data_IF_181603756876
#
_entry.id   IF_181603756876
#
_cell.length_a   1.000
_cell.length_b   1.000
_cell.length_c   1.000
_cell.angle_alpha   90.00
_cell.angle_beta   90.00
_cell.angle_gamma   90.00
#
_symmetry.space_group_name_H-M   'P 1'
#
loop_
_entity.id
_entity.type
_entity.pdbx_description
1 polymer ?
#
# COMPACT_ATOMS: atom_id res chain seq x y z
N UNK A 1 69.05 38.33 31.44
CA UNK A 1 68.96 39.02 31.48
C UNK A 1 67.75 39.22 31.50
N UNK A 2 67.34 40.19 32.58
CA UNK A 2 65.98 40.82 32.66
C UNK A 2 65.26 41.10 31.49
N UNK A 3 64.16 40.62 31.52
CA UNK A 3 62.72 42.10 31.29
C UNK A 3 61.19 41.20 31.74
N UNK A 4 61.26 41.49 32.91
CA UNK A 4 59.49 41.99 33.34
C UNK A 4 58.45 41.52 32.38
N UNK A 5 57.11 41.64 33.32
CA UNK A 5 56.30 40.38 33.52
C UNK A 5 54.79 41.40 32.23
N UNK A 6 54.38 40.33 32.07
CA UNK A 6 53.01 40.36 32.30
C UNK A 6 52.23 41.65 31.01
N UNK A 7 52.17 41.08 29.90
CA UNK A 7 51.40 42.08 28.95
C UNK A 7 51.40 40.86 27.81
N UNK A 8 49.69 39.79 27.85
CA UNK A 8 49.15 39.26 26.50
C UNK A 8 47.93 38.61 27.04
N UNK A 9 46.75 38.71 26.88
CA UNK A 9 45.59 38.46 27.72
C UNK A 9 45.60 37.11 26.72
N UNK A 10 45.72 36.16 25.94
CA UNK A 10 45.66 35.25 25.17
C UNK A 10 45.06 33.95 25.81
N UNK A 11 43.70 34.32 24.77
CA UNK A 11 42.83 33.24 25.25
C UNK A 11 43.33 31.95 24.77
N UNK A 12 43.09 30.72 25.79
CA UNK A 12 43.79 29.69 24.63
C UNK A 12 42.22 28.83 24.60
N UNK A 13 42.67 28.71 22.78
CA UNK A 13 42.04 28.20 22.36
C UNK A 13 42.13 26.15 22.42
N UNK A 14 41.42 25.60 23.03
CA UNK A 14 41.75 23.91 23.53
C UNK A 14 40.65 23.43 22.58
N UNK A 15 41.00 22.83 21.91
CA UNK A 15 40.06 21.99 20.87
C UNK A 15 40.27 20.03 21.18
N UNK A 16 38.71 20.22 21.58
CA UNK A 16 38.85 18.81 21.97
C UNK A 16 38.93 18.26 20.86
N UNK A 17 39.01 16.26 21.10
CA UNK A 17 38.93 15.61 19.64
C UNK A 17 37.65 15.03 19.64
N UNK A 18 37.41 14.85 18.75
CA UNK A 18 35.76 14.37 18.34
C UNK A 18 35.51 13.25 19.44
N UNK A 19 34.44 13.51 19.90
CA UNK A 19 33.91 12.41 21.10
C UNK A 19 33.62 13.39 22.74
N UNK A 20 34.59 14.10 23.21
CA UNK A 20 34.80 14.86 24.21
C UNK A 20 34.05 16.51 24.00
N UNK A 21 33.66 16.73 25.23
CA UNK A 21 32.82 18.64 25.07
C UNK A 21 33.87 18.75 26.53
N UNK A 22 33.72 20.27 26.61
CA UNK A 22 34.51 21.16 27.36
C UNK A 22 33.80 21.93 28.44
N UNK A 23 33.13 21.17 29.47
CA UNK A 23 32.82 22.09 31.07
C UNK A 23 33.54 23.05 31.64
N UNK A 24 32.87 24.11 31.21
CA UNK A 24 33.02 25.51 32.24
C UNK A 24 32.39 25.35 33.25
N UNK A 25 33.45 26.46 34.18
CA UNK A 25 32.93 26.09 35.88
C UNK A 25 31.80 27.57 35.68
N UNK A 26 30.95 27.15 37.05
CA UNK A 26 29.53 28.14 37.12
C UNK A 26 30.06 28.95 38.16
N UNK A 27 30.04 30.10 37.72
CA UNK A 27 29.68 31.06 38.84
C UNK A 27 28.55 32.20 38.61
N UNK A 28 27.80 32.26 39.24
CA UNK A 28 26.48 32.77 38.97
C UNK A 28 26.20 34.26 39.26
N UNK A 29 25.44 35.21 37.81
CA UNK A 29 24.80 35.76 37.65
C UNK A 29 24.43 36.22 36.14
N UNK A 30 22.90 36.45 35.78
CA UNK A 30 21.65 35.86 34.98
C UNK A 30 21.89 36.85 33.81
N UNK A 31 21.87 36.45 32.83
CA UNK A 31 21.65 36.55 31.54
C UNK A 31 22.79 37.13 30.34
N UNK A 32 22.77 35.69 29.59
CA UNK A 32 22.96 35.82 28.01
C UNK A 32 24.83 36.42 27.70
N UNK A 33 25.57 35.66 28.05
CA UNK A 33 26.55 36.00 27.00
C UNK A 33 26.28 34.12 26.47
N UNK A 34 25.36 33.51 26.15
CA UNK A 34 25.51 33.61 24.73
C UNK A 34 25.76 32.50 23.96
N UNK A 35 25.05 31.16 23.85
CA UNK A 35 24.79 30.04 23.15
C UNK A 35 26.19 29.25 23.18
N UNK A 36 26.91 28.31 23.72
CA UNK A 36 27.37 27.51 23.42
C UNK A 36 29.03 27.49 23.44
N UNK A 37 29.41 27.31 24.97
CA UNK A 37 30.34 26.74 25.67
C UNK A 37 31.00 25.85 24.51
N UNK A 38 32.04 26.01 24.10
CA UNK A 38 33.41 25.46 23.38
C UNK A 38 32.72 24.26 22.46
N UNK A 39 32.58 24.18 21.17
CA UNK A 39 32.09 23.21 20.28
C UNK A 39 33.89 22.62 19.87
N UNK A 40 33.70 21.94 19.91
CA UNK A 40 34.65 20.57 19.14
C UNK A 40 34.50 20.70 17.33
N UNK A 41 34.96 21.76 16.65
CA UNK A 41 34.63 21.67 15.26
C UNK A 41 35.20 19.97 14.80
N UNK A 42 34.73 19.36 14.45
CA UNK A 42 34.99 17.81 13.66
C UNK A 42 35.63 18.06 12.94
N UNK A 43 36.62 17.96 12.81
CA UNK A 43 37.22 17.83 11.12
C UNK A 43 37.55 16.78 10.91
N UNK A 44 36.47 16.74 9.46
CA UNK A 44 36.39 15.47 8.69
C UNK A 44 37.79 15.40 8.08
N UNK A 45 38.69 14.39 8.68
CA UNK A 45 39.96 13.72 7.87
C UNK A 45 39.73 12.44 8.61
N UNK A 46 39.63 10.93 7.72
CA UNK A 46 39.58 10.19 8.01
C UNK A 46 40.86 9.25 8.49
N UNK A 47 41.88 10.45 8.49
CA UNK A 47 43.05 9.97 9.37
C UNK A 47 44.11 10.92 10.00
N UNK A 48 44.45 11.44 10.91
CA UNK A 48 44.75 12.13 11.50
C UNK A 48 44.81 12.07 13.38
N UNK A 49 45.66 11.60 13.69
CA UNK A 49 46.24 12.47 15.04
C UNK A 49 46.80 13.59 15.14
N UNK A 50 46.10 14.27 15.19
CA UNK A 50 45.90 15.97 15.85
C UNK A 50 47.30 16.22 16.97
N UNK A 51 48.42 16.21 16.47
CA UNK A 51 49.15 16.54 17.86
C UNK A 51 49.01 17.66 18.54
N UNK A 52 48.76 17.90 19.51
CA UNK A 52 48.59 19.30 20.54
C UNK A 52 49.97 19.41 20.91
N UNK A 53 50.51 20.78 20.70
CA UNK A 53 51.60 21.53 22.07
C UNK A 53 51.13 21.82 23.15
N UNK A 54 51.80 21.56 24.46
CA UNK A 54 51.68 22.11 25.62
C UNK A 54 51.84 23.39 26.14
N UNK A 55 51.77 24.03 26.56
CA UNK A 55 52.12 25.72 27.28
C UNK A 55 51.37 25.50 28.53
N UNK A 56 52.19 25.63 29.81
CA UNK A 56 51.61 25.63 31.42
C UNK A 56 51.06 27.30 31.32
N UNK A 57 50.60 27.25 32.48
CA UNK A 57 49.45 28.56 32.80
C UNK A 57 49.54 28.07 34.60
N UNK A 58 50.69 29.50 34.85
CA UNK A 58 50.24 29.47 36.41
C UNK A 58 48.63 29.54 36.86
N UNK A 59 48.35 28.78 38.38
CA UNK A 59 46.78 28.44 38.62
C UNK A 59 46.04 28.58 38.16
N UNK A 60 45.21 28.32 36.85
CA UNK A 60 44.15 29.07 36.78
C UNK A 60 43.50 27.34 35.79
N UNK A 61 43.11 26.80 36.46
CA UNK A 61 42.30 25.46 36.34
C UNK A 61 42.09 24.99 34.89
N UNK A 62 42.81 23.89 34.02
CA UNK A 62 42.78 24.25 32.66
C UNK A 62 41.26 22.49 32.76
N UNK A 63 40.41 23.41 32.21
CA UNK A 63 39.07 22.87 31.76
C UNK A 63 38.80 21.78 31.37
N UNK A 64 38.89 20.62 31.76
CA UNK A 64 38.96 18.84 31.78
C UNK A 64 38.13 18.76 30.32
N UNK A 65 38.20 18.19 29.00
CA UNK A 65 37.12 17.64 28.37
C UNK A 65 36.65 16.37 29.18
N UNK A 66 35.52 16.06 29.04
CA UNK A 66 34.58 15.23 29.23
C UNK A 66 34.12 14.37 28.19
N UNK A 67 34.31 13.18 28.47
CA UNK A 67 33.98 12.06 27.19
C UNK A 67 32.27 12.40 27.03
N UNK A 68 31.86 12.46 26.36
CA UNK A 68 30.50 12.34 25.92
C UNK A 68 30.22 10.79 26.16
N UNK A 69 28.55 10.76 26.15
CA UNK A 69 28.35 9.69 26.84
C UNK A 69 26.75 9.34 25.96
N UNK A 70 26.33 8.68 25.79
CA UNK A 70 24.37 8.02 25.19
C UNK A 70 23.85 7.22 26.22
N UNK A 71 22.63 7.68 26.90
CA UNK A 71 22.30 6.56 27.66
C UNK A 71 21.16 5.82 27.00
N UNK A 72 21.35 4.38 27.56
CA UNK A 72 20.98 3.39 27.22
C UNK A 72 19.06 3.67 27.24
N UNK A 73 18.43 4.22 28.39
CA UNK A 73 17.05 4.65 28.41
C UNK A 73 16.89 5.95 27.60
N UNK A 74 17.29 6.42 26.65
CA UNK A 74 17.06 6.95 25.64
C UNK A 74 16.82 6.74 24.48
N UNK A 75 17.60 5.82 24.39
CA UNK A 75 17.49 4.59 23.11
C UNK A 75 16.52 3.14 23.05
N UNK A 76 15.36 3.09 24.47
CA UNK A 76 14.62 2.40 24.97
C UNK A 76 13.15 3.21 25.00
N UNK A 77 13.27 4.60 24.97
CA UNK A 77 12.25 5.74 25.30
C UNK A 77 12.00 6.41 23.72
N UNK A 78 13.04 6.31 23.18
CA UNK A 78 12.73 6.49 21.64
C UNK A 78 11.63 6.27 21.08
N UNK A 79 10.44 6.79 20.99
CA UNK A 79 8.91 6.71 20.41
C UNK A 79 9.50 7.38 19.25
N UNK A 80 10.59 7.65 18.67
CA UNK A 80 10.74 8.48 17.39
C UNK A 80 10.73 7.74 16.18
N UNK A 81 10.70 6.42 16.38
CA UNK A 81 10.04 5.30 15.29
C UNK A 81 9.25 4.16 15.97
N UNK A 82 7.76 4.34 16.29
CA UNK A 82 7.84 3.31 16.52
C UNK A 82 8.03 1.55 15.85
N UNK A 83 8.03 2.01 14.74
CA UNK A 83 9.42 1.18 13.67
C UNK A 83 10.16 0.23 14.21
N UNK A 84 11.24 0.88 15.03
CA UNK A 84 12.48 0.74 15.30
C UNK A 84 12.38 -0.58 16.25
N UNK A 85 11.20 -0.09 17.27
CA UNK A 85 11.39 -1.00 18.29
C UNK A 85 10.57 -2.56 18.01
N UNK A 86 10.09 -2.54 16.65
CA UNK A 86 9.83 -3.63 15.90
C UNK A 86 10.89 -4.46 15.23
N UNK A 87 12.01 -3.70 15.05
CA UNK A 87 12.90 -4.52 13.83
C UNK A 87 14.26 -4.75 14.25
N UNK A 88 14.31 -4.96 15.78
CA UNK A 88 16.09 -5.43 16.49
C UNK A 88 15.58 -6.34 17.63
N UNK A 89 16.47 -7.46 17.98
CA UNK A 89 16.53 -7.29 19.41
C UNK A 89 17.15 -7.07 20.10
N UNK A 90 17.19 -6.63 21.35
CA UNK A 90 17.53 -5.47 22.22
C UNK A 90 18.37 -5.97 23.35
N UNK A 91 19.90 -5.54 23.05
CA UNK A 91 20.99 -6.24 24.04
C UNK A 91 21.65 -4.83 24.95
N UNK A 92 20.72 -3.47 24.77
CA UNK A 92 20.77 -2.36 25.66
C UNK A 92 20.55 -2.49 26.94
N UNK A 93 21.43 -2.16 28.03
CA UNK A 93 21.17 -1.98 29.27
C UNK A 93 20.78 -0.24 29.65
N UNK A 94 19.64 -0.36 29.85
CA UNK A 94 18.63 1.08 30.33
C UNK A 94 19.58 1.91 31.09
N UNK A 95 20.44 1.15 32.00
CA UNK A 95 21.10 1.75 33.30
C UNK A 95 22.62 2.42 33.18
N UNK A 96 22.95 1.69 32.01
CA UNK A 96 24.17 2.08 31.52
C UNK A 96 24.53 3.17 30.37
N UNK A 97 25.40 4.13 31.06
CA UNK A 97 25.99 5.58 30.23
C UNK A 97 26.77 4.36 29.17
N UNK A 98 27.12 4.87 27.59
CA UNK A 98 27.62 4.28 26.91
C UNK A 98 28.85 5.43 25.87
N UNK A 99 29.90 5.46 25.83
CA UNK A 99 30.90 6.03 25.86
C UNK A 99 31.14 6.43 24.23
N UNK A 100 30.92 7.78 24.01
CA UNK A 100 31.83 8.01 22.45
C UNK A 100 32.42 7.08 21.94
N UNK A 101 31.84 6.30 20.59
CA UNK A 101 32.20 5.67 19.78
C UNK A 101 31.99 4.06 19.70
N UNK A 102 31.47 4.00 21.25
CA UNK A 102 31.02 3.07 21.95
C UNK A 102 29.36 1.94 20.28
N UNK A 103 30.13 0.74 20.30
CA UNK A 103 29.44 0.39 19.38
C UNK A 103 28.73 -0.55 20.09
N UNK A 104 26.97 -0.85 20.02
CA UNK A 104 26.59 -1.83 20.50
C UNK A 104 25.87 -2.76 19.33
N UNK A 105 26.50 -4.19 19.51
CA UNK A 105 26.15 -4.99 18.61
C UNK A 105 24.60 -5.12 18.59
N UNK A 106 23.50 -5.42 17.51
CA UNK A 106 21.96 -5.73 17.63
C UNK A 106 21.94 -6.53 16.81
N UNK A 107 20.94 -7.45 16.53
CA UNK A 107 20.36 -8.28 16.04
C UNK A 107 18.76 -7.92 15.20
N UNK A 108 18.58 -7.90 14.07
CA UNK A 108 17.52 -7.58 13.02
C UNK A 108 16.55 -8.34 13.78
N UNK A 109 15.45 -8.24 13.86
CA UNK A 109 14.46 -9.22 13.66
C UNK A 109 14.32 -10.32 12.35
N UNK A 110 13.52 -11.38 12.15
CA UNK A 110 12.97 -12.17 11.36
C UNK A 110 12.27 -11.32 10.31
N UNK A 111 13.10 -11.40 8.94
CA UNK A 111 12.14 -10.40 8.02
C UNK A 111 12.91 -8.97 7.97
N UNK A 112 13.94 -8.71 8.69
CA UNK A 112 14.61 -7.35 8.64
C UNK A 112 16.37 -7.82 8.59
N UNK A 113 17.13 -6.58 7.38
CA UNK A 113 17.98 -6.73 7.51
C UNK A 113 19.19 -5.52 7.47
N UNK A 114 20.63 -5.71 7.56
CA UNK A 114 20.83 -4.08 7.52
C UNK A 114 20.96 -3.29 6.19
N UNK A 115 20.57 -2.13 6.56
CA UNK A 115 20.18 -1.36 5.07
C UNK A 115 21.82 -1.28 4.40
N UNK A 116 23.11 -1.59 4.89
CA UNK A 116 24.37 -1.10 4.35
C UNK A 116 24.43 -2.33 3.63
N UNK A 117 24.18 -3.46 4.36
CA UNK A 117 24.15 -4.80 3.97
C UNK A 117 23.13 -5.88 3.86
N UNK A 118 22.44 -5.96 2.73
CA UNK A 118 21.09 -6.71 2.89
C UNK A 118 20.58 -8.20 2.67
N UNK A 119 22.17 -9.01 3.18
CA UNK A 119 22.41 -10.64 3.65
C UNK A 119 23.15 -10.42 5.38
N UNK A 120 23.13 -9.17 5.63
CA UNK A 120 23.25 -9.63 7.10
C UNK A 120 21.83 -8.87 8.53
N UNK A 121 22.05 -9.54 9.46
CA UNK A 121 21.15 -9.89 10.19
C UNK A 121 21.67 -8.56 11.80
N UNK A 122 23.27 -8.62 11.52
CA UNK A 122 24.03 -8.10 12.33
C UNK A 122 24.30 -6.52 12.42
N UNK A 123 23.68 -5.75 12.90
CA UNK A 123 23.93 -4.66 12.61
C UNK A 123 24.65 -4.00 14.19
N UNK A 124 24.38 -2.43 13.91
CA UNK A 124 25.73 -1.66 15.22
C UNK A 124 24.99 -0.44 15.25
N UNK A 125 24.62 -0.11 16.95
CA UNK A 125 24.39 0.89 17.25
C UNK A 125 25.36 1.65 17.63
N UNK A 126 25.95 2.90 17.34
CA UNK A 126 27.15 3.46 17.39
C UNK A 126 26.71 4.91 18.47
N UNK A 127 26.94 5.08 19.61
CA UNK A 127 26.62 6.59 20.36
C UNK A 127 27.81 7.51 19.20
N UNK A 128 27.33 8.35 18.73
CA UNK A 128 27.92 9.38 18.10
C UNK A 128 27.26 10.76 18.74
N UNK A 129 28.40 11.75 18.78
CA UNK A 129 27.87 13.22 18.77
C UNK A 129 26.85 13.73 18.21
N UNK A 130 25.78 15.09 18.45
CA UNK A 130 24.45 15.18 18.16
C UNK A 130 25.08 15.94 17.27
N UNK A 131 24.30 16.30 16.24
CA UNK A 131 24.55 17.53 15.04
C UNK A 131 24.42 18.82 15.67
N UNK A 132 23.47 19.15 16.39
CA UNK A 132 23.00 20.40 16.83
C UNK A 132 22.84 20.70 18.21
N UNK A 133 23.89 19.36 18.93
CA UNK A 133 23.74 19.76 20.78
C UNK A 133 25.05 19.16 20.58
N UNK A 134 26.24 19.47 20.36
CA UNK A 134 27.89 19.18 20.39
C UNK A 134 28.25 18.74 21.89
N UNK A 135 27.44 19.27 22.74
CA UNK A 135 27.49 18.40 24.14
C UNK A 135 26.58 17.45 24.24
N UNK A 136 25.74 16.96 24.10
CA UNK A 136 24.83 15.78 23.88
C UNK A 136 25.89 14.62 22.81
N UNK A 137 25.60 13.38 23.91
CA UNK A 137 25.22 12.18 23.36
C UNK A 137 24.09 11.94 22.22
N UNK A 138 24.34 11.46 20.79
CA UNK A 138 23.08 10.87 20.29
C UNK A 138 23.51 9.66 19.67
N UNK A 139 22.41 8.74 19.75
CA UNK A 139 22.76 7.27 18.89
C UNK A 139 22.44 7.55 17.49
N UNK A 140 23.33 6.94 16.95
CA UNK A 140 23.16 6.96 15.33
C UNK A 140 21.99 6.07 15.20
N UNK A 141 21.02 6.03 14.44
CA UNK A 141 20.02 5.10 13.80
C UNK A 141 20.19 3.93 13.42
N UNK A 142 19.93 2.86 14.34
CA UNK A 142 19.34 1.37 13.44
C UNK A 142 19.67 1.67 11.83
N UNK A 143 20.04 0.93 11.04
CA UNK A 143 19.04 0.46 9.78
C UNK A 143 18.63 -0.89 9.46
N UNK A 144 17.59 -1.20 10.43
CA UNK A 144 17.03 -2.72 10.08
C UNK A 144 16.20 -2.41 9.10
N UNK A 145 15.73 -2.77 8.02
CA UNK A 145 15.01 -2.72 6.86
C UNK A 145 14.74 -3.84 6.33
N UNK A 146 13.00 -3.94 6.11
CA UNK A 146 12.36 -5.02 5.86
C UNK A 146 13.31 -5.68 4.69
N UNK A 147 13.36 -6.99 4.66
CA UNK A 147 13.50 -7.49 3.57
C UNK A 147 12.59 -7.19 2.38
N UNK A 148 13.39 -7.06 0.96
CA UNK A 148 12.62 -7.29 -0.41
C UNK A 148 12.03 -8.34 -0.86
N UNK A 149 11.09 -8.46 -1.08
CA UNK A 149 10.25 -9.49 -2.49
C UNK A 149 11.00 -9.12 -3.66
N UNK A 150 11.91 -9.97 -4.63
CA UNK A 150 12.60 -9.41 -5.68
C UNK A 150 10.80 -8.98 -6.82
N UNK A 151 11.13 -7.72 -7.12
CA UNK A 151 10.50 -7.13 -8.31
C UNK A 151 10.27 -7.90 -9.68
N UNK A 152 11.19 -8.76 -9.89
CA UNK A 152 11.47 -9.77 -11.16
C UNK A 152 10.74 -11.01 -10.70
N UNK A 153 10.34 -11.11 -9.39
CA UNK A 153 9.35 -12.49 -8.99
C UNK A 153 8.18 -12.40 -8.62
N UNK A 154 7.23 -11.40 -8.56
CA UNK A 154 6.01 -11.42 -8.99
C UNK A 154 5.85 -12.77 -9.83
N UNK A 155 5.47 -13.92 -9.50
CA UNK A 155 5.42 -14.61 -10.62
C UNK A 155 4.92 -14.38 -11.87
N UNK A 156 5.96 -15.03 -12.81
CA UNK A 156 5.94 -14.73 -14.24
C UNK A 156 4.39 -14.15 -14.92
N UNK A 157 3.17 -14.75 -14.27
CA UNK A 157 2.30 -14.17 -14.40
C UNK A 157 1.70 -12.93 -13.78
N UNK A 158 2.41 -12.20 -13.63
CA UNK A 158 2.87 -10.59 -13.27
C UNK A 158 3.11 -9.50 -14.41
N UNK A 159 2.14 -8.74 -15.07
CA UNK A 159 2.69 -8.07 -16.26
C UNK A 159 2.59 -6.57 -16.06
N UNK A 160 3.63 -6.42 -15.81
CA UNK A 160 3.78 -4.60 -15.41
C UNK A 160 3.13 -3.29 -16.60
N UNK A 161 3.08 -3.95 -17.84
CA UNK A 161 2.43 -3.08 -18.58
C UNK A 161 0.98 -3.07 -18.60
N UNK A 162 0.55 -4.45 -18.26
CA UNK A 162 -1.32 -4.21 -18.02
C UNK A 162 -1.68 -4.19 -16.86
N UNK A 163 -1.10 -4.49 -16.00
CA UNK A 163 -1.36 -4.00 -14.61
C UNK A 163 -0.51 -3.18 -13.26
N UNK A 164 -1.11 -2.79 -12.71
CA UNK A 164 -0.65 -1.96 -11.47
C UNK A 164 -0.76 -2.21 -10.13
N UNK A 165 -0.04 -2.68 -9.26
CA UNK A 165 0.21 -2.11 -7.69
C UNK A 165 -0.60 -1.11 -7.65
N UNK A 166 -1.37 -0.79 -6.39
CA UNK A 166 -1.53 0.60 -6.29
C UNK A 166 -1.75 0.83 -4.69
N UNK A 167 -1.97 -0.77 -3.98
CA UNK A 167 -2.25 -0.39 -2.24
C UNK A 167 -1.24 -1.34 -1.82
N UNK A 168 -0.75 -1.34 -0.92
CA UNK A 168 -0.01 -2.56 0.56
C UNK A 168 -0.56 -2.48 1.50
N UNK A 169 -0.95 -3.29 2.40
CA UNK A 169 -1.12 -3.53 3.67
C UNK A 169 0.22 -4.17 4.06
N UNK A 170 0.55 -3.70 5.36
CA UNK A 170 1.42 -4.31 6.64
C UNK A 170 0.83 -4.70 7.36
N UNK A 171 0.93 -6.35 7.33
CA UNK A 171 0.34 -7.26 8.00
C UNK A 171 1.08 -7.35 9.82
N UNK A 172 1.68 -6.92 10.14
CA UNK A 172 2.51 -6.50 11.55
C UNK A 172 2.00 -4.96 12.03
N UNK A 173 2.16 -4.14 11.19
CA UNK A 173 1.90 -2.91 11.68
C UNK A 173 0.43 -2.29 11.86
N UNK A 174 -0.25 -3.25 11.11
CA UNK A 174 -2.00 -2.87 10.48
C UNK A 174 -1.93 -1.62 9.95
N UNK A 175 -0.87 -1.22 9.34
CA UNK A 175 -0.84 0.25 8.11
C UNK A 175 -1.12 -0.38 6.76
N UNK A 176 -2.33 0.49 6.20
CA UNK A 176 -2.36 0.54 4.09
C UNK A 176 -1.13 1.44 4.30
N UNK A 177 -0.69 1.36 2.91
CA UNK A 177 -0.02 2.28 1.87
C UNK A 177 -0.55 2.44 1.14
N UNK A 178 -0.50 3.41 0.63
CA UNK A 178 -1.16 4.09 -0.88
C UNK A 178 -0.42 4.31 -2.05
N UNK A 179 -1.19 4.11 -3.31
CA UNK A 179 -0.28 5.22 -4.42
C UNK A 179 1.11 5.87 -4.23
N UNK A 180 0.99 6.92 -3.17
CA UNK A 180 1.82 7.74 -3.28
C UNK A 180 3.20 7.29 -2.40
N UNK A 181 3.14 5.55 -2.00
CA UNK A 181 4.17 5.12 -0.91
C UNK A 181 4.13 3.76 -1.57
N UNK A 182 4.18 3.64 -3.18
CA UNK A 182 4.46 2.27 -3.76
C UNK A 182 5.86 1.99 -3.75
N UNK A 183 6.67 2.35 -2.93
CA UNK A 183 8.31 2.05 -2.70
C UNK A 183 8.08 0.80 -1.59
N UNK A 184 7.03 1.58 -0.33
CA UNK A 184 7.11 0.21 0.56
C UNK A 184 6.17 -0.90 -0.04
N UNK A 185 5.93 -1.62 -1.11
CA UNK A 185 4.91 -2.58 -1.53
C UNK A 185 5.95 -3.45 -1.37
N UNK A 186 7.08 -3.76 -2.26
CA UNK A 186 7.79 -5.11 -2.34
C UNK A 186 8.23 -5.66 -0.83
N UNK A 187 8.29 -5.48 0.14
CA UNK A 187 8.80 -5.61 1.19
C UNK A 187 7.81 -6.39 2.24
N UNK A 188 8.82 -7.49 2.96
CA UNK A 188 8.01 -7.94 3.88
C UNK A 188 7.30 -7.32 4.98
N UNK A 189 6.40 -7.13 5.65
CA UNK A 189 5.28 -8.27 5.38
C UNK A 189 4.16 -7.98 4.40
N UNK A 190 4.56 -7.46 3.68
CA UNK A 190 3.17 -6.42 3.21
C UNK A 190 2.37 -7.43 2.14
N UNK A 191 1.21 -7.31 2.27
CA UNK A 191 0.04 -8.21 1.27
C UNK A 191 0.16 -7.06 0.31
N UNK A 192 -0.20 -6.82 -1.34
CA UNK A 192 -0.10 -5.56 -2.35
C UNK A 192 -1.33 -6.37 -3.02
N UNK A 193 -1.91 -5.05 -3.66
CA UNK A 193 -3.05 -5.21 -4.19
C UNK A 193 -3.04 -5.07 -5.72
N UNK A 194 -3.07 -5.51 -6.55
CA UNK A 194 -2.95 -5.32 -7.81
C UNK A 194 -4.46 -5.16 -8.62
N UNK A 195 -4.26 -4.54 -9.69
CA UNK A 195 -5.27 -4.31 -10.16
C UNK A 195 -4.82 -4.61 -12.06
N UNK A 196 -5.73 -4.44 -12.92
CA UNK A 196 -5.47 -4.14 -14.56
C UNK A 196 -5.16 -2.17 -14.44
N UNK A 197 -3.91 -2.05 -15.32
CA UNK A 197 -3.46 -0.42 -15.54
C UNK A 197 -4.89 -0.06 -16.10
N UNK A 198 -5.67 -0.46 -17.14
CA UNK A 198 -6.42 0.19 -18.40
C UNK A 198 -7.71 0.07 -17.37
N UNK A 199 -8.79 1.53 -17.00
CA UNK A 199 -9.87 1.52 -16.64
C UNK A 199 -11.09 0.34 -17.69
N UNK A 200 -11.96 -0.10 -17.08
CA UNK A 200 -13.14 -1.12 -17.77
C UNK A 200 -12.17 -2.22 -18.01
N UNK A 201 -11.43 -3.27 -16.98
CA UNK A 201 -10.68 -4.35 -16.88
C UNK A 201 -10.79 -4.88 -15.86
N UNK A 202 -11.05 -6.34 -16.25
CA UNK A 202 -10.97 -7.07 -15.17
C UNK A 202 -9.89 -8.35 -15.32
N UNK A 203 -9.91 -9.31 -14.10
CA UNK A 203 -8.89 -10.61 -14.50
C UNK A 203 -9.71 -11.92 -15.36
N UNK A 204 -8.87 -12.39 -15.77
CA UNK A 204 -9.79 -13.58 -16.68
C UNK A 204 -11.29 -14.24 -15.48
N UNK A 205 -10.70 -14.38 -14.49
CA UNK A 205 -11.96 -14.71 -13.70
C UNK A 205 -12.82 -13.91 -12.99
N UNK A 206 -12.91 -12.83 -13.82
CA UNK A 206 -14.28 -12.00 -13.65
C UNK A 206 -13.75 -11.13 -12.07
N UNK A 207 -12.35 -10.50 -11.02
CA UNK A 207 -12.09 -10.24 -10.47
C UNK A 207 -12.02 -8.90 -10.74
N UNK A 208 -11.41 -7.85 -9.97
CA UNK A 208 -11.36 -6.59 -9.69
C UNK A 208 -9.97 -6.70 -9.47
N UNK A 209 -9.72 -7.40 -8.74
CA UNK A 209 -8.15 -7.81 -7.77
C UNK A 209 -7.58 -8.75 -7.58
N UNK A 210 -6.58 -8.57 -7.29
CA UNK A 210 -5.59 -10.02 -7.37
C UNK A 210 -4.74 -9.22 -5.91
N UNK A 211 -4.69 -10.26 -5.05
CA UNK A 211 -3.89 -10.09 -4.06
C UNK A 211 -2.00 -11.05 -3.76
N UNK A 212 -1.41 -10.27 -3.76
CA UNK A 212 -0.23 -11.22 -3.32
C UNK A 212 0.36 -10.67 -2.48
N UNK A 213 1.59 -11.55 -1.96
CA UNK A 213 1.92 -11.37 -0.26
C UNK A 213 3.50 -11.82 -0.15
N UNK A 214 4.21 -10.63 0.01
CA UNK A 214 5.29 -11.04 0.56
C UNK A 214 6.19 -11.01 1.59
N UNK A 215 6.62 -12.89 1.51
CA UNK A 215 6.42 -13.76 2.64
C UNK A 215 7.99 -14.32 2.78
N UNK A 216 8.47 -14.41 4.03
CA UNK A 216 9.65 -15.16 3.85
C UNK A 216 9.79 -16.73 3.67
N UNK A 217 10.79 -16.96 2.68
CA UNK A 217 10.96 -18.83 2.36
C UNK A 217 11.06 -19.00 3.40
N UNK A 218 10.37 -20.40 3.51
CA UNK A 218 10.66 -21.74 5.03
C UNK A 218 11.71 -21.81 5.48
N UNK A 219 12.07 -21.53 6.46
CA UNK A 219 13.13 -21.34 7.45
C UNK A 219 14.26 -19.98 6.32
N UNK A 220 14.11 -19.23 6.20
CA UNK A 220 14.95 -17.97 6.00
C UNK A 220 14.49 -16.80 6.49
N UNK A 221 15.74 -16.25 7.32
CA UNK A 221 15.55 -15.06 7.91
C UNK A 221 15.51 -13.86 7.16
N UNK A 222 15.86 -13.90 6.05
CA UNK A 222 16.35 -13.20 4.98
C UNK A 222 15.84 -12.41 3.42
N UNK A 223 15.48 -13.78 3.32
CA UNK A 223 15.08 -14.17 1.63
C UNK A 223 13.22 -14.06 2.16
N UNK A 224 12.72 -13.30 0.94
CA UNK A 224 11.67 -13.33 0.59
C UNK A 224 11.08 -13.34 -1.00
N UNK A 225 9.94 -14.18 -0.76
CA UNK A 225 9.00 -14.32 -2.37
C UNK A 225 7.77 -13.75 -2.07
N UNK A 226 7.30 -13.54 -3.02
CA UNK A 226 6.06 -13.43 -3.70
C UNK A 226 4.93 -14.55 -3.57
N UNK A 227 4.10 -14.63 -3.07
CA UNK A 227 3.07 -15.69 -3.70
C UNK A 227 1.48 -15.03 -3.60
N UNK A 228 0.65 -15.65 -4.30
CA UNK A 228 -0.73 -15.33 -4.53
C UNK A 228 -1.42 -15.98 -3.54
N UNK A 229 -2.09 -15.42 -2.77
CA UNK A 229 -3.63 -15.16 -1.87
C UNK A 229 -4.45 -15.06 -2.26
N UNK A 230 -5.79 -15.04 -1.78
CA UNK A 230 -7.06 -15.21 -1.74
C UNK A 230 -7.69 -16.10 -3.21
N UNK A 231 -7.52 -17.03 -3.49
CA UNK A 231 -7.61 -17.39 -4.70
C UNK A 231 -7.22 -16.71 -5.77
N UNK A 232 -6.53 -15.74 -5.62
CA UNK A 232 -5.29 -15.38 -7.19
C UNK A 232 -4.70 -16.73 -7.27
N UNK A 233 -5.33 -16.84 -8.32
CA UNK A 233 -4.65 -18.29 -9.53
C UNK A 233 -3.94 -17.44 -10.73
N UNK A 234 -2.28 -17.92 -11.00
CA UNK A 234 -1.43 -17.28 -12.22
C UNK A 234 -2.21 -17.55 -13.45
N UNK A 235 -2.88 -18.75 -13.53
CA UNK A 235 -3.33 -18.82 -14.77
C UNK A 235 -4.92 -17.83 -15.22
N UNK A 236 -5.06 -16.75 -14.18
CA UNK A 236 -6.51 -15.64 -13.96
C UNK A 236 -5.67 -14.59 -14.12
N UNK A 237 -4.01 -14.34 -14.27
CA UNK A 237 -3.56 -13.28 -14.24
C UNK A 237 -3.42 -12.38 -15.80
N UNK A 238 -4.59 -12.11 -16.65
CA UNK A 238 -4.72 -11.56 -17.54
C UNK A 238 -5.65 -10.43 -17.57
N UNK A 239 -5.63 -9.38 -17.83
CA UNK A 239 -6.57 -8.54 -18.09
C UNK A 239 -7.14 -8.67 -19.22
N UNK A 240 -8.70 -8.25 -19.04
CA UNK A 240 -8.94 -7.93 -19.92
C UNK A 240 -10.68 -7.56 -19.99
N UNK A 241 -11.16 -6.92 -20.97
CA UNK A 241 -11.89 -5.98 -21.18
C UNK A 241 -13.43 -6.46 -19.96
N UNK A 242 -14.20 -5.47 -19.60
CA UNK A 242 -15.29 -5.93 -18.70
C UNK A 242 -16.21 -6.24 -20.00
N UNK A 243 -16.96 -7.26 -19.41
CA UNK A 243 -18.11 -7.91 -20.39
C UNK A 243 -18.96 -8.23 -19.35
N UNK A 244 -20.39 -8.30 -19.93
CA UNK A 244 -21.69 -9.65 -19.78
C UNK A 244 -21.56 -10.39 -20.26
N UNK A 245 -22.07 -11.70 -19.79
CA UNK A 245 -22.63 -13.10 -20.17
C UNK A 245 -23.79 -12.73 -20.55
N UNK A 246 -24.31 -13.23 -21.79
CA UNK A 246 -25.42 -13.29 -22.55
C UNK A 246 -26.15 -13.95 -21.91
N UNK A 247 -25.92 -15.18 -20.90
CA UNK A 247 -26.88 -16.17 -20.68
C UNK A 247 -27.07 -15.35 -18.60
N UNK A 248 -26.52 -14.09 -18.47
CA UNK A 248 -27.11 -13.71 -17.31
C UNK A 248 -28.53 -12.29 -17.83
N UNK A 249 -28.36 -12.35 -18.77
CA UNK A 249 -29.13 -11.67 -19.49
C UNK A 249 -30.79 -11.92 -19.37
N UNK A 250 -31.23 -13.12 -19.06
CA UNK A 250 -32.51 -13.37 -18.43
C UNK A 250 -32.10 -14.45 -17.81
N UNK A 251 -33.57 -14.20 -16.63
CA UNK A 251 -33.71 -15.16 -15.53
C UNK A 251 -34.05 -16.61 -15.87
N UNK A 252 -33.14 -17.57 -15.69
CA UNK A 252 -33.05 -19.09 -16.11
C UNK A 252 -34.19 -19.73 -15.08
N UNK A 253 -35.71 -19.13 -15.00
CA UNK A 253 -36.24 -19.76 -14.30
C UNK A 253 -36.57 -21.75 -14.83
N UNK A 254 -37.05 -21.84 -16.41
CA UNK A 254 -37.66 -22.76 -16.68
C UNK A 254 -37.23 -23.24 -17.92
N UNK A 255 -36.47 -22.02 -19.05
CA UNK A 255 -35.98 -22.78 -20.22
C UNK A 255 -34.90 -23.29 -20.61
N UNK A 256 -34.18 -24.66 -21.19
CA UNK A 256 -33.00 -25.68 -21.23
C UNK A 256 -31.86 -25.07 -21.70
N UNK A 257 -32.60 -23.55 -22.73
CA UNK A 257 -31.57 -22.30 -22.62
C UNK A 257 -32.09 -21.22 -23.34
N UNK A 258 -31.16 -20.08 -23.10
CA UNK A 258 -31.25 -18.87 -23.21
C UNK A 258 -31.65 -18.62 -24.84
N UNK A 259 -31.29 -19.72 -26.20
CA UNK A 259 -31.71 -19.35 -27.07
C UNK A 259 -33.36 -19.55 -27.23
N UNK A 260 -33.68 -21.05 -26.52
CA UNK A 260 -35.22 -21.10 -26.21
C UNK A 260 -35.97 -20.17 -25.41
N UNK A 261 -35.56 -19.75 -24.76
CA UNK A 261 -36.31 -17.98 -24.08
C UNK A 261 -36.34 -17.16 -25.40
N UNK A 262 -35.52 -16.81 -25.81
CA UNK A 262 -35.48 -15.71 -26.98
C UNK A 262 -36.28 -15.92 -28.00
N UNK A 263 -36.23 -17.12 -29.01
CA UNK A 263 -36.05 -17.34 -29.60
C UNK A 263 -38.37 -18.33 -29.81
N UNK A 264 -38.83 -18.52 -28.54
CA UNK A 264 -40.15 -18.80 -28.44
C UNK A 264 -40.68 -17.62 -27.83
N UNK A 265 -40.05 -16.46 -26.79
CA UNK A 265 -40.44 -15.33 -26.54
C UNK A 265 -41.30 -14.11 -27.46
N UNK A 266 -41.89 -14.67 -28.44
CA UNK A 266 -42.45 -13.73 -29.29
C UNK A 266 -41.67 -12.50 -29.64
N UNK A 267 -40.24 -12.22 -29.42
CA UNK A 267 -39.47 -11.26 -29.95
C UNK A 267 -39.22 -10.85 -31.44
N UNK A 268 -39.35 -9.48 -31.50
CA UNK A 268 -38.85 -9.64 -33.11
C UNK A 268 -37.32 -10.36 -33.43
N UNK A 269 -37.01 -10.30 -34.44
CA UNK A 269 -36.46 -11.41 -35.14
C UNK A 269 -34.88 -10.80 -34.86
N UNK A 270 -34.37 -9.31 -35.08
CA UNK A 270 -33.69 -8.79 -34.97
C UNK A 270 -33.08 -7.57 -33.55
N UNK A 271 -32.53 -7.30 -33.02
CA UNK A 271 -32.16 -6.73 -31.93
C UNK A 271 -31.83 -5.59 -32.22
N UNK A 272 -32.01 -4.59 -31.56
CA UNK A 272 -31.04 -3.31 -31.42
C UNK A 272 -29.58 -3.20 -30.81
N UNK A 273 -28.61 -3.02 -30.95
CA UNK A 273 -27.33 -2.77 -30.17
C UNK A 273 -27.13 -1.49 -30.45
N UNK A 274 -26.73 -0.58 -29.57
CA UNK A 274 -26.23 0.29 -29.63
C UNK A 274 -24.77 0.37 -29.13
N UNK A 275 -23.45 1.03 -29.55
CA UNK A 275 -22.10 0.78 -28.82
C UNK A 275 -22.10 2.26 -28.41
N UNK A 276 -20.47 2.10 -27.83
CA UNK A 276 -20.18 3.36 -26.94
C UNK A 276 -20.28 4.67 -27.84
N UNK A 277 -20.32 4.45 -29.08
CA UNK A 277 -20.17 6.10 -29.59
C UNK A 277 -21.89 6.47 -30.08
N UNK A 278 -22.60 5.53 -29.93
CA UNK A 278 -24.42 5.85 -29.78
C UNK A 278 -24.58 5.63 -31.11
N UNK A 279 -23.96 4.72 -31.79
CA UNK A 279 -24.13 3.78 -33.30
C UNK A 279 -25.14 2.99 -33.08
N UNK A 280 -26.55 2.68 -33.42
CA UNK A 280 -27.84 1.90 -33.70
C UNK A 280 -27.36 0.99 -34.97
N UNK A 281 -27.00 -0.50 -34.47
CA UNK A 281 -26.94 -1.60 -35.29
C UNK A 281 -27.98 -2.50 -34.93
N UNK A 282 -28.78 -2.88 -36.08
CA UNK A 282 -29.63 -4.06 -35.77
C UNK A 282 -29.53 -5.32 -36.40
N UNK A 283 -29.28 -6.24 -35.59
CA UNK A 283 -28.58 -7.76 -35.19
C UNK A 283 -29.48 -8.72 -35.61
N UNK A 284 -29.47 -9.61 -36.40
CA UNK A 284 -30.37 -10.87 -36.03
C UNK A 284 -30.49 -11.24 -34.85
N UNK A 285 -31.30 -11.77 -33.99
CA UNK A 285 -31.27 -12.33 -32.61
C UNK A 285 -30.66 -13.71 -32.35
N UNK A 286 -30.42 -14.17 -33.64
CA UNK A 286 -29.20 -15.74 -33.47
C UNK A 286 -27.93 -14.98 -33.82
N UNK A 287 -27.40 -14.22 -34.35
CA UNK A 287 -26.24 -13.53 -34.48
C UNK A 287 -25.70 -13.48 -32.98
N UNK A 288 -26.68 -12.26 -32.00
CA UNK A 288 -26.64 -11.64 -31.00
C UNK A 288 -26.64 -13.17 -29.89
N UNK A 289 -27.14 -14.25 -30.32
CA UNK A 289 -27.29 -15.46 -28.91
C UNK A 289 -26.13 -15.83 -29.46
N UNK A 290 -25.16 -16.05 -30.39
CA UNK A 290 -24.08 -16.48 -30.73
C UNK A 290 -22.71 -16.21 -29.87
N UNK A 291 -22.77 -14.50 -29.39
CA UNK A 291 -21.84 -14.42 -28.65
C UNK A 291 -22.17 -14.47 -27.07
N UNK A 292 -21.21 -15.36 -26.82
CA UNK A 292 -20.85 -15.51 -25.41
C UNK A 292 -20.77 -14.24 -24.13
N UNK A 293 -20.33 -13.10 -24.45
CA UNK A 293 -20.18 -11.66 -23.87
C UNK A 293 -20.15 -10.69 -24.83
N UNK A 294 -20.65 -9.27 -24.13
CA UNK A 294 -20.80 -8.27 -24.50
C UNK A 294 -19.85 -7.31 -23.87
N UNK A 295 -19.56 -6.26 -24.68
CA UNK A 295 -18.29 -5.12 -23.55
C UNK A 295 -19.15 -4.46 -22.68
N UNK A 296 -18.98 -3.90 -21.50
CA UNK A 296 -19.78 -2.83 -20.73
C UNK A 296 -20.54 -1.70 -21.14
N UNK A 297 -19.83 -1.08 -22.64
CA UNK A 297 -20.71 -0.03 -22.78
C UNK A 297 -21.68 -0.25 -23.62
N UNK A 298 -22.24 -1.36 -24.75
CA UNK A 298 -23.06 -2.01 -25.07
C UNK A 298 -24.19 -1.95 -24.60
N UNK A 299 -24.93 -1.26 -25.30
CA UNK A 299 -26.84 -1.22 -25.14
C UNK A 299 -27.45 -1.89 -26.05
N UNK A 300 -28.25 -3.20 -25.14
CA UNK A 300 -29.13 -4.04 -26.14
C UNK A 300 -30.76 -3.93 -26.03
N UNK A 301 -31.68 -3.24 -27.51
CA UNK A 301 -32.74 -3.18 -27.12
C UNK A 301 -33.57 -4.67 -27.62
N UNK A 302 -34.87 -5.18 -26.89
CA UNK A 302 -35.05 -5.81 -27.21
C UNK A 302 -36.71 -5.30 -28.07
N UNK A 303 -37.25 -5.32 -28.72
CA UNK A 303 -38.66 -5.43 -29.37
C UNK A 303 -39.75 -6.29 -29.66
N UNK A 304 -41.01 -6.36 -28.90
CA UNK A 304 -41.58 -7.38 -29.56
C UNK A 304 -42.18 -7.59 -30.61
N UNK A 305 -43.09 -8.56 -30.94
CA UNK A 305 -44.04 -8.54 -31.46
C UNK A 305 -45.18 -7.92 -31.97
N UNK A 306 -46.05 -7.28 -32.63
CA UNK A 306 -47.02 -6.85 -32.60
C UNK A 306 -47.91 -7.80 -31.66
N UNK A 307 -48.64 -6.75 -31.13
CA UNK A 307 -49.49 -7.62 -29.94
C UNK A 307 -49.14 -8.25 -28.58
N UNK A 308 -47.88 -8.22 -28.17
CA UNK A 308 -47.39 -9.01 -27.37
C UNK A 308 -45.97 -7.91 -26.82
N UNK A 309 -46.34 -7.94 -25.29
CA UNK A 309 -45.55 -6.77 -24.59
C UNK A 309 -44.62 -7.57 -23.58
N UNK A 310 -43.63 -6.83 -22.85
CA UNK A 310 -42.69 -7.31 -21.67
C UNK A 310 -43.11 -6.74 -20.42
N UNK A 311 -43.35 -7.31 -19.56
CA UNK A 311 -43.63 -6.65 -18.03
C UNK A 311 -41.65 -6.35 -17.23
N UNK A 312 -42.25 -5.05 -16.87
CA UNK A 312 -41.10 -4.03 -16.26
C UNK A 312 -41.57 -3.37 -15.20
N UNK A 313 -41.10 -3.24 -14.35
CA UNK A 313 -41.11 -1.97 -13.62
C UNK A 313 -40.60 -0.90 -13.59
N UNK A 314 -41.90 0.20 -13.86
CA UNK A 314 -41.50 1.84 -13.47
C UNK A 314 -40.78 2.44 -12.72
N UNK A 315 -39.49 2.75 -13.07
CA UNK A 315 -38.30 3.37 -12.16
C UNK A 315 -38.81 4.32 -11.13
N UNK A 316 -39.64 5.15 -11.62
CA UNK A 316 -40.29 6.64 -10.99
C UNK A 316 -41.15 5.40 -9.73
N UNK A 317 -42.15 4.94 -10.33
CA UNK A 317 -43.38 4.29 -9.38
C UNK A 317 -43.38 3.25 -8.57
N UNK A 318 -42.00 2.14 -8.93
CA UNK A 318 -41.73 1.24 -8.44
C UNK A 318 -43.20 -0.27 -8.65
N UNK A 319 -44.07 0.26 -9.92
CA UNK A 319 -45.20 -0.42 -10.08
C UNK A 319 -44.67 -1.11 -11.39
N UNK A 320 -45.17 -2.12 -11.28
CA UNK A 320 -45.44 -3.06 -12.55
C UNK A 320 -45.93 -2.51 -14.49
N UNK A 321 -45.38 -2.25 -15.12
CA UNK A 321 -46.15 -2.15 -16.62
C UNK A 321 -45.85 -2.68 -17.34
N UNK A 322 -46.39 -3.10 -18.72
CA UNK A 322 -46.26 -3.59 -19.98
C UNK A 322 -45.52 -2.58 -21.01
N UNK A 323 -44.80 -2.91 -21.68
CA UNK A 323 -43.81 -2.16 -22.53
C UNK A 323 -43.62 -3.09 -24.00
N UNK A 324 -44.23 -2.66 -24.86
CA UNK A 324 -43.19 -3.04 -26.15
C UNK A 324 -41.56 -3.20 -26.41
N UNK A 325 -41.10 -2.72 -26.09
CA UNK A 325 -39.26 -2.26 -26.17
C UNK A 325 -38.72 -2.40 -24.86
N UNK A 326 -37.73 -2.81 -24.32
CA UNK A 326 -37.18 -3.02 -23.30
C UNK A 326 -35.42 -3.00 -23.87
N UNK A 327 -34.94 -2.18 -23.13
CA UNK A 327 -33.63 -1.66 -23.66
C UNK A 327 -33.15 -2.10 -22.26
N UNK A 328 -31.68 -2.62 -22.21
CA UNK A 328 -30.33 -3.11 -21.32
C UNK A 328 -28.75 -2.61 -21.65
N UNK A 329 -28.05 -2.63 -20.66
CA UNK A 329 -26.77 -2.09 -20.57
C UNK A 329 -26.26 -2.76 -20.01
N UNK A 330 -25.17 -3.32 -20.36
CA UNK A 330 -24.22 -4.03 -19.73
C UNK A 330 -23.54 -2.63 -18.66
N UNK A 331 -23.23 -3.38 -17.05
CA UNK A 331 -22.66 -2.68 -16.15
C UNK A 331 -21.31 -2.56 -16.18
N UNK A 332 -20.48 -1.15 -15.72
CA UNK A 332 -18.84 -1.22 -15.28
C UNK A 332 -18.90 -2.59 -14.30
N UNK A 333 -19.53 -2.71 -13.55
CA UNK A 333 -19.32 -4.03 -12.94
C UNK A 333 -19.56 -5.65 -13.03
N UNK A 334 -19.88 -5.40 -14.48
CA UNK A 334 -19.97 -6.94 -15.77
C UNK A 334 -21.23 -7.70 -15.48
N UNK A 335 -22.16 -6.72 -15.04
CA UNK A 335 -23.53 -7.41 -15.39
C UNK A 335 -24.73 -6.81 -16.16
N UNK A 336 -25.69 -7.02 -16.22
CA UNK A 336 -26.55 -6.62 -17.04
C UNK A 336 -27.25 -5.76 -16.00
N UNK A 337 -28.03 -4.27 -16.51
CA UNK A 337 -28.55 -3.33 -15.64
C UNK A 337 -30.22 -3.89 -15.70
N UNK A 338 -30.64 -4.98 -16.34
CA UNK A 338 -32.08 -4.94 -16.26
C UNK A 338 -32.32 -6.38 -17.14
N UNK A 339 -32.71 -7.41 -16.54
CA UNK A 339 -33.02 -8.49 -16.77
C UNK A 339 -34.30 -8.41 -17.90
N UNK A 340 -34.18 -9.15 -19.24
CA UNK A 340 -35.24 -9.25 -19.87
C UNK A 340 -36.25 -10.21 -19.81
N UNK A 341 -37.44 -9.84 -19.82
CA UNK A 341 -38.92 -10.89 -19.62
C UNK A 341 -39.00 -11.06 -20.87
N UNK A 342 -40.09 -12.34 -20.89
CA UNK A 342 -40.52 -12.86 -21.95
C UNK A 342 -41.68 -12.29 -22.84
N UNK A 343 -41.65 -11.86 -24.25
CA UNK A 343 -43.18 -11.11 -24.67
C UNK A 343 -44.11 -12.04 -24.66
N UNK A 344 -45.02 -11.31 -23.80
CA UNK A 344 -46.38 -12.08 -23.73
C UNK A 344 -48.06 -11.24 -24.20
N UNK A 345 -48.50 -12.19 -24.26
CA UNK A 345 -50.02 -11.08 -25.39
C UNK A 345 -50.40 -10.43 -24.61
N UNK A 346 -50.51 -9.52 -24.97
CA UNK A 346 -51.50 -7.70 -24.35
C UNK A 346 -52.92 -8.52 -23.86
N UNK A 347 -53.84 -9.60 -24.55
CA UNK A 347 -55.00 -10.17 -24.28
C UNK A 347 -54.79 -10.96 -23.19
N UNK A 348 -53.80 -11.37 -22.76
CA UNK A 348 -53.19 -11.99 -21.30
C UNK A 348 -53.37 -10.65 -20.42
N UNK A 349 -54.52 -10.58 -19.47
CA UNK A 349 -54.66 -9.81 -18.35
C UNK A 349 -53.67 -10.03 -17.39
N UNK A 350 -52.43 -8.89 -17.44
CA UNK A 350 -52.10 -9.47 -15.77
C UNK A 350 -53.04 -9.44 -14.96
N UNK A 351 -53.13 -10.82 -14.36
CA UNK A 351 -53.72 -10.60 -12.88
C UNK A 351 -53.39 -9.31 -11.81
N UNK A 352 -54.13 -8.45 -11.45
CA UNK A 352 -53.65 -7.51 -10.40
C UNK A 352 -53.43 -8.18 -9.33
N UNK A 353 -52.65 -8.74 -9.00
CA UNK A 353 -51.64 -9.62 -7.68
C UNK A 353 -52.01 -8.17 -6.43
N UNK A 354 -53.27 -8.40 -5.90
CA UNK A 354 -53.50 -6.84 -4.93
C UNK A 354 -52.55 -7.41 -4.24
N UNK A 355 -51.00 -6.49 -4.03
CA UNK A 355 -50.62 -6.42 -2.55
C UNK A 355 -50.61 -6.65 -1.29
N UNK A 356 -51.95 -7.60 -0.87
CA UNK A 356 -52.43 -7.48 0.51
C UNK A 356 -52.97 -8.98 0.31
N UNK A 357 -52.52 -10.16 -0.27
CA UNK A 357 -52.99 -11.89 0.34
C UNK A 357 -51.96 -11.99 -0.35
N UNK A 358 -50.45 -12.37 0.52
CA UNK A 358 -49.49 -13.12 0.93
C UNK A 358 -49.20 -14.16 1.58
N UNK A 359 -50.58 -14.53 2.30
CA UNK A 359 -50.23 -15.56 2.93
C UNK A 359 -51.05 -16.69 2.74
N UNK A 360 -51.24 -17.30 1.87
CA UNK A 360 -51.34 -18.79 1.66
C UNK A 360 -51.34 -19.12 0.07
N UNK A 361 -50.23 -20.54 -0.39
CA UNK A 361 -50.54 -21.14 -1.43
C UNK A 361 -50.77 -20.59 -3.09
N UNK A 362 -49.74 -20.87 -3.37
CA UNK A 362 -49.69 -21.33 -4.94
C UNK A 362 -48.66 -22.42 -5.52
N UNK A 363 -49.49 -23.85 -5.67
CA UNK A 363 -48.93 -24.41 -6.42
C UNK A 363 -49.14 -23.79 -7.92
N UNK A 364 -48.38 -23.84 -8.87
CA UNK A 364 -48.55 -23.52 -9.98
C UNK A 364 -48.43 -24.47 -10.87
N UNK A 365 -49.43 -24.58 -11.69
CA UNK A 365 -50.29 -25.09 -13.03
C UNK A 365 -48.65 -24.57 -14.21
#
# INVERSE_FOLDING_TARGET
>A
PDVDPIADGRIVKAACAPGFFRTSEVDGTPDSLIRNRYRCDHVSSASSIGTANLVAMNNTVVDHCKPMSCQGSVLLNLNLQVDFKETYRNRIDPNREYLFGESIPVECKTGYVKITNRTDINSTIDCRQNALKPNEGQWDPIFCTPVGCNKSAMSGAYDYNTMQMYKAYDRLKDRTYTSSETHMFPYYPNTVYVRCSTPGQFFRDRKYDKTFQCNLVPNSTIEATWSPVEGTLESSMQCQPITCLTNELVAMSYRATIQDYLTKGNFNSSVTLTDDTGLETKVPLKDFLSASEYKYTVSVRFDCQSGFAMSTVNDTTGKFMSVSSMQTSCSSVGSWNKIISECISENLTICPCNAGDLDSEMTMI
#
